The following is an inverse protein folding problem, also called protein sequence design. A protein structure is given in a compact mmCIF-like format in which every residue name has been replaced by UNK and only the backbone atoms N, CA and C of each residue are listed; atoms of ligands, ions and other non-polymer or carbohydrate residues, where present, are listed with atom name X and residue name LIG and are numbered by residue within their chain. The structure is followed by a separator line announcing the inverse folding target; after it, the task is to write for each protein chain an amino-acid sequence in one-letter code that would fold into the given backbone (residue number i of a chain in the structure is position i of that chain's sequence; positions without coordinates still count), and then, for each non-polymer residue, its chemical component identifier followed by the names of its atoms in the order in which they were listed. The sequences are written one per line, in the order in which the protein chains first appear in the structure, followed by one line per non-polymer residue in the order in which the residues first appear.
data_IF_693050688578
#
_entry.id   IF_693050688578
#
_cell.length_a   1.000
_cell.length_b   1.000
_cell.length_c   1.000
_cell.angle_alpha   90.00
_cell.angle_beta   90.00
_cell.angle_gamma   90.00
#
_symmetry.space_group_name_H-M   'P 1'
#
loop_
_entity.id
_entity.type
_entity.pdbx_description
1 polymer ?
#
# COMPACT_ATOMS: atom_id res chain seq x y z
N UNK A 1 -20.36 7.45 -3.91
CA UNK A 1 -19.45 7.19 -4.93
C UNK A 1 -18.56 5.97 -4.75
N UNK A 2 -18.10 5.52 -6.46
CA UNK A 2 -17.14 4.21 -6.17
C UNK A 2 -15.50 4.97 -5.96
N UNK A 3 -15.00 4.28 -5.58
CA UNK A 3 -13.57 4.52 -5.38
C UNK A 3 -12.74 4.01 -6.86
N UNK A 4 -12.11 4.65 -7.62
CA UNK A 4 -11.40 4.46 -8.67
C UNK A 4 -9.81 3.64 -8.35
N UNK A 5 -9.41 2.50 -8.99
CA UNK A 5 -8.15 1.68 -8.52
C UNK A 5 -7.28 2.41 -8.11
N UNK A 6 -7.10 3.42 -9.01
CA UNK A 6 -5.69 4.43 -8.97
C UNK A 6 -6.24 5.03 -7.37
N UNK A 7 -7.48 5.81 -7.25
CA UNK A 7 -7.50 6.14 -5.80
C UNK A 7 -7.00 5.34 -4.81
N UNK A 8 -7.89 3.81 -4.94
CA UNK A 8 -7.18 2.94 -3.82
C UNK A 8 -5.77 3.04 -3.36
N UNK A 9 -5.26 3.06 -4.80
CA UNK A 9 -3.45 2.23 -4.90
C UNK A 9 -3.10 3.73 -4.02
N UNK A 10 -3.38 4.97 -4.03
CA UNK A 10 -3.12 5.56 -4.00
C UNK A 10 -2.99 5.82 -2.41
N UNK A 11 -4.38 5.63 -1.87
CA UNK A 11 -4.42 5.84 -0.44
C UNK A 11 -3.71 4.45 0.64
N UNK A 12 -3.41 3.25 -0.25
CA UNK A 12 -2.17 2.59 0.46
C UNK A 12 -0.57 2.74 0.41
N UNK A 13 -0.22 3.72 -1.18
CA UNK A 13 0.84 4.20 -1.32
C UNK A 13 1.30 5.24 -0.03
N UNK A 14 -0.20 6.36 -0.31
CA UNK A 14 0.33 7.05 1.33
C UNK A 14 0.16 6.44 2.39
N UNK A 15 -0.44 5.52 3.16
CA UNK A 15 -0.52 4.58 4.22
C UNK A 15 1.19 4.17 4.36
N UNK A 16 1.81 3.39 3.42
CA UNK A 16 3.16 2.95 3.12
C UNK A 16 3.89 3.82 3.38
N UNK A 17 4.12 5.22 2.90
CA UNK A 17 4.91 6.48 3.06
C UNK A 17 4.69 7.06 4.38
N UNK A 18 3.33 6.71 5.18
CA UNK A 18 3.16 7.03 7.01
C UNK A 18 3.98 6.60 7.63
N UNK A 19 4.41 4.92 7.24
CA UNK A 19 4.80 4.01 8.71
C UNK A 19 6.42 3.73 7.77
N UNK A 20 6.88 4.29 7.03
CA UNK A 20 8.31 3.93 6.55
C UNK A 20 9.50 4.86 7.73
N UNK A 21 8.82 5.98 8.44
CA UNK A 21 9.39 6.47 9.42
C UNK A 21 9.57 5.58 10.67
N UNK A 22 8.60 4.73 10.90
CA UNK A 22 8.76 4.19 11.95
C UNK A 22 8.72 2.54 12.07
N UNK A 23 8.10 1.82 10.84
CA UNK A 23 8.69 0.60 10.81
C UNK A 23 9.44 0.28 10.03
N UNK A 24 9.51 -1.64 9.32
CA UNK A 24 10.64 -1.66 8.69
C UNK A 24 9.61 -1.72 7.35
N UNK A 25 9.85 -2.19 6.20
CA UNK A 25 9.54 -2.53 5.07
C UNK A 25 8.19 -3.35 4.84
N UNK A 26 8.72 -4.47 5.64
CA UNK A 26 7.84 -5.66 5.57
C UNK A 26 6.95 -5.43 7.08
N UNK A 27 7.45 -4.95 7.64
CA UNK A 27 6.01 -4.56 8.84
C UNK A 27 4.92 -4.05 7.87
N UNK A 28 5.70 -3.28 7.14
CA UNK A 28 4.57 -2.00 7.01
C UNK A 28 3.36 -3.29 5.78
N UNK A 29 3.81 -3.72 5.03
CA UNK A 29 3.71 -5.09 4.14
C UNK A 29 2.38 -5.68 5.27
N UNK A 30 3.14 -6.20 5.68
CA UNK A 30 1.85 -7.08 6.73
C UNK A 30 0.65 -6.41 7.39
N UNK A 31 1.23 -4.99 8.12
CA UNK A 31 -0.15 -4.36 8.29
C UNK A 31 -0.96 -3.84 7.73
N UNK A 32 -0.73 -3.46 6.02
CA UNK A 32 -1.24 -2.65 5.08
C UNK A 32 -2.17 -3.93 5.00
N UNK A 33 -1.22 -5.10 4.39
CA UNK A 33 -1.80 -6.32 4.19
C UNK A 33 -3.53 -7.05 5.31
N UNK A 34 -3.63 -6.72 6.08
CA UNK A 34 -3.61 -6.94 6.98
C UNK A 34 -5.21 -6.50 7.10
N UNK A 35 -4.77 -4.84 7.04
CA UNK A 35 -6.05 -3.71 7.39
C UNK A 35 -7.09 -3.35 6.20
N UNK A 36 -6.27 -4.71 5.23
CA UNK A 36 -7.29 -4.15 3.65
C UNK A 36 -8.11 -5.38 3.29
N UNK A 37 -7.37 -6.87 3.71
CA UNK A 37 -7.73 -7.94 3.64
C UNK A 37 -6.85 -8.31 2.41
N UNK A 38 -5.42 -8.01 2.20
CA UNK A 38 -5.35 -8.27 0.75
C UNK A 38 -3.59 -9.54 1.31
N UNK A 39 -3.07 -9.78 0.46
CA UNK A 39 -2.26 -10.86 0.37
C UNK A 39 -0.81 -9.60 0.65
N UNK A 40 0.09 -10.39 0.93
CA UNK A 40 1.26 -9.53 0.90
C UNK A 40 1.88 -8.70 -0.19
N UNK A 41 1.83 -10.17 -1.26
CA UNK A 41 2.37 -10.10 -2.73
C UNK A 41 1.43 -8.78 -3.52
N UNK A 42 0.35 -8.95 -2.94
CA UNK A 42 -0.75 -7.69 -3.27
C UNK A 42 -0.29 -6.34 -2.99
N UNK A 43 -0.28 -6.40 -1.68
CA UNK A 43 0.51 -5.19 -1.46
C UNK A 43 1.60 -4.55 -2.30
N UNK A 44 2.69 -5.56 -2.26
CA UNK A 44 4.19 -5.08 -2.62
C UNK A 44 3.61 -5.22 -4.67
N UNK A 45 3.32 -5.49 -4.90
CA UNK A 45 2.60 -5.01 -6.31
C UNK A 45 2.34 -3.71 -6.12
N UNK A 46 1.14 -3.31 -5.68
CA UNK A 46 0.65 -1.91 -5.72
C UNK A 46 1.53 -1.13 -5.54
N UNK A 47 2.30 -1.36 -4.43
CA UNK A 47 3.31 -0.41 -4.05
C UNK A 47 4.51 0.25 -5.40
N UNK A 48 4.79 -1.06 -5.76
CA UNK A 48 5.88 -1.07 -7.15
C UNK A 48 5.15 -0.11 -7.97
N UNK A 49 3.73 -0.18 -8.05
CA UNK A 49 3.10 0.73 -9.70
C UNK A 49 3.06 2.06 -9.05
N UNK A 50 2.47 2.43 -7.76
CA UNK A 50 2.67 3.77 -7.32
C UNK A 50 4.08 4.07 -7.51
N UNK A 51 5.11 3.80 -7.08
CA UNK A 51 6.03 3.81 -6.80
C UNK A 51 6.59 4.41 -8.65
N UNK A 52 6.32 3.13 -9.69
CA UNK A 52 6.17 3.41 -11.00
C UNK A 52 5.69 4.82 -11.83
N UNK A 53 4.55 4.54 -11.28
CA UNK A 53 3.76 5.80 -11.82
C UNK A 53 3.06 6.42 -11.68
N UNK A 54 3.00 6.64 -10.25
CA UNK A 54 2.59 7.77 -9.00
C UNK A 54 3.60 8.41 -8.16
#
# INVERSE_FOLDING_TARGET
MRETTKKRYERIYARYKEMLGTDSVMNIYYKIAEEKGMSIDRIRQIIAICRHNW
#
